data_IF_437780307971
#
_entry.id   IF_437780307971
#
_cell.length_a   1.000
_cell.length_b   1.000
_cell.length_c   1.000
_cell.angle_alpha   90.00
_cell.angle_beta   90.00
_cell.angle_gamma   90.00
#
_symmetry.space_group_name_H-M   'P 1'
#
loop_
_entity.id
_entity.type
_entity.pdbx_description
1 polymer ?
#
# COMPACT_ATOMS: atom_id res chain seq x y z
N UNK A 1 -3.47 -23.80 -4.35
CA UNK A 1 -2.34 -23.07 -4.75
C UNK A 1 -1.63 -22.45 -3.31
N UNK A 2 -0.43 -22.90 -2.84
CA UNK A 2 0.09 -22.11 -1.82
C UNK A 2 0.71 -21.17 -1.96
N UNK A 3 0.46 -19.66 -1.48
CA UNK A 3 0.85 -18.56 -1.70
C UNK A 3 2.35 -18.62 -1.43
N UNK A 4 3.62 -18.08 -1.95
CA UNK A 4 4.50 -18.06 -1.70
C UNK A 4 5.09 -17.36 -0.74
N UNK A 5 6.01 -17.68 0.08
CA UNK A 5 6.65 -17.30 1.06
C UNK A 5 6.90 -15.76 0.96
N UNK A 6 7.56 -15.26 -0.10
CA UNK A 6 7.37 -13.85 0.07
C UNK A 6 6.29 -13.19 -0.29
N UNK A 7 4.98 -14.04 -0.80
CA UNK A 7 4.09 -13.40 -0.72
C UNK A 7 3.20 -13.70 0.00
N UNK A 8 3.35 -14.39 0.95
CA UNK A 8 2.70 -14.14 2.43
C UNK A 8 3.45 -13.23 3.10
N UNK A 9 4.78 -13.19 3.29
CA UNK A 9 5.63 -12.06 4.19
C UNK A 9 4.66 -10.52 3.19
N UNK A 10 4.81 -10.23 2.20
CA UNK A 10 4.11 -8.94 1.74
C UNK A 10 2.62 -8.63 1.93
N UNK A 11 1.94 -9.58 2.58
CA UNK A 11 0.44 -9.73 2.66
C UNK A 11 0.36 -9.70 4.35
N UNK A 12 1.25 -10.02 5.16
CA UNK A 12 1.15 -9.80 6.49
C UNK A 12 1.53 -8.41 6.58
N UNK A 13 2.62 -7.87 5.93
CA UNK A 13 2.85 -6.32 5.96
C UNK A 13 1.95 -5.38 5.44
N UNK A 14 0.84 -5.25 4.98
CA UNK A 14 -0.52 -5.38 4.57
C UNK A 14 -1.29 -4.90 6.04
N UNK A 15 -1.10 -5.51 6.89
CA UNK A 15 -1.95 -5.60 8.07
C UNK A 15 -1.94 -4.34 9.03
N UNK A 16 -0.90 -3.24 8.91
CA UNK A 16 -1.01 -2.13 10.25
C UNK A 16 -1.48 -0.91 8.65
N UNK A 17 -1.09 -1.41 7.43
CA UNK A 17 -1.82 0.15 6.26
C UNK A 17 -3.22 -0.47 6.57
N UNK A 18 -3.96 -1.78 6.40
CA UNK A 18 -5.25 -1.81 6.58
C UNK A 18 -6.29 -1.10 7.48
N UNK A 19 -5.66 -1.05 9.28
CA UNK A 19 -5.66 -1.17 10.18
C UNK A 19 -5.78 0.87 10.45
N UNK A 20 -5.01 1.24 9.69
CA UNK A 20 -5.00 2.96 9.88
C UNK A 20 -5.63 3.18 8.73
N UNK A 21 -6.02 2.52 7.54
CA UNK A 21 -7.04 2.86 6.45
C UNK A 21 -8.92 2.65 7.05
N UNK A 22 -8.55 2.16 8.01
CA UNK A 22 -9.91 1.39 8.78
C UNK A 22 -10.50 2.68 9.47
N UNK A 23 -9.24 2.85 10.48
CA UNK A 23 -9.44 3.57 11.22
C UNK A 23 -9.54 5.59 11.03
N UNK A 24 -9.08 5.48 10.24
CA UNK A 24 -8.96 6.95 9.43
C UNK A 24 -10.49 7.22 8.89
N UNK A 25 -11.13 6.27 8.08
CA UNK A 25 -12.29 5.94 7.27
C UNK A 25 -13.83 6.37 7.96
N UNK A 26 -13.04 5.65 9.77
CA UNK A 26 -14.36 5.61 10.71
C UNK A 26 -14.42 6.76 11.40
N UNK A 27 -13.67 7.82 11.63
CA UNK A 27 -13.20 9.36 12.22
C UNK A 27 -13.15 10.41 11.49
N UNK A 28 -13.94 11.51 11.97
CA UNK A 28 -14.05 12.40 11.71
C UNK A 28 -12.87 13.78 11.41
N UNK A 29 -12.38 13.90 10.62
CA UNK A 29 -10.95 14.98 10.22
C UNK A 29 -11.24 15.85 11.25
N UNK A 30 -10.18 16.37 12.11
CA UNK A 30 -10.29 16.88 13.58
C UNK A 30 -10.86 16.88 14.70
N UNK A 31 -11.05 15.33 14.73
CA UNK A 31 -11.55 14.76 16.08
C UNK A 31 -10.42 14.39 16.90
N UNK A 32 -10.71 14.08 18.56
CA UNK A 32 -9.54 13.54 18.95
C UNK A 32 -8.60 12.10 18.52
N UNK A 33 -9.50 11.57 17.91
CA UNK A 33 -9.38 10.08 17.50
C UNK A 33 -8.19 10.36 15.87
N UNK A 34 -9.01 11.19 15.08
CA UNK A 34 -8.37 11.41 13.88
C UNK A 34 -6.90 12.20 14.08
N UNK A 35 -6.62 13.13 15.45
CA UNK A 35 -5.63 14.10 15.89
C UNK A 35 -4.26 12.96 16.01
N UNK A 36 -4.64 12.15 16.67
CA UNK A 36 -3.77 10.82 16.89
C UNK A 36 -3.21 10.16 16.47
N UNK A 37 -4.57 9.56 15.60
CA UNK A 37 -4.03 9.08 14.04
C UNK A 37 -2.95 9.56 13.29
N UNK A 38 -2.79 11.00 13.30
CA UNK A 38 -2.00 11.85 12.22
C UNK A 38 -0.77 12.31 12.91
N UNK A 39 -0.57 11.93 14.34
CA UNK A 39 0.15 11.98 14.85
C UNK A 39 1.25 10.70 14.74
N UNK A 40 0.54 9.54 14.62
CA UNK A 40 1.35 8.67 14.62
C UNK A 40 1.95 8.10 13.20
N UNK A 41 1.01 8.69 12.27
CA UNK A 41 1.21 8.35 10.57
C UNK A 41 2.82 8.59 10.31
N UNK A 42 3.31 9.89 10.63
CA UNK A 42 4.56 9.53 10.42
C UNK A 42 5.87 8.74 10.35
N UNK A 43 5.50 7.94 11.57
CA UNK A 43 6.36 6.97 12.64
C UNK A 43 6.17 5.99 11.29
N UNK A 44 4.79 5.34 11.63
CA UNK A 44 4.40 4.20 10.61
C UNK A 44 4.56 4.51 9.11
N UNK A 45 4.14 5.35 8.31
CA UNK A 45 5.06 5.17 7.38
C UNK A 45 6.07 5.15 7.21
N UNK A 46 7.06 5.85 7.43
CA UNK A 46 8.42 5.77 7.77
C UNK A 46 9.21 4.36 7.97
N UNK A 47 7.97 3.84 8.36
CA UNK A 47 8.79 2.28 9.34
C UNK A 47 8.44 1.48 8.80
N UNK A 48 7.13 1.00 8.22
CA UNK A 48 6.24 0.20 7.64
C UNK A 48 5.64 0.57 6.34
N UNK A 49 4.91 1.25 5.88
CA UNK A 49 4.58 1.26 4.80
C UNK A 49 5.59 1.68 3.64
N UNK A 50 6.50 2.76 3.65
CA UNK A 50 7.33 3.28 2.41
C UNK A 50 8.33 2.36 2.66
N UNK A 51 9.15 1.13 2.90
CA UNK A 51 9.77 0.23 2.91
C UNK A 51 9.42 -0.87 2.21
N UNK A 52 7.96 -1.24 2.53
CA UNK A 52 6.90 -1.97 1.94
C UNK A 52 7.21 -1.95 0.40
N UNK A 53 6.36 -0.74 -0.39
CA UNK A 53 6.36 -0.05 -2.06
C UNK A 53 7.80 -0.24 -2.04
N UNK A 54 8.96 0.10 -1.21
CA UNK A 54 10.45 0.28 -1.90
C UNK A 54 10.50 -1.15 -2.47
N UNK A 55 10.12 -2.93 -1.51
CA UNK A 55 10.30 -3.79 -1.74
C UNK A 55 9.82 -4.49 -2.70
N UNK A 56 8.15 -4.22 -3.02
CA UNK A 56 7.58 -4.17 -4.35
C UNK A 56 7.78 -3.85 -5.72
N UNK A 57 8.63 -2.46 -5.25
CA UNK A 57 9.12 -2.17 -6.48
C UNK A 57 10.57 -2.54 -6.79
N UNK A 58 11.04 -3.62 -6.16
CA UNK A 58 12.58 -4.10 -6.17
C UNK A 58 12.35 -5.30 -6.79
N UNK A 59 11.22 -6.06 -6.39
CA UNK A 59 11.01 -7.19 -6.24
C UNK A 59 9.95 -7.94 -7.25
N UNK A 60 8.84 -7.01 -7.65
CA UNK A 60 7.96 -7.33 -8.41
C UNK A 60 8.12 -6.52 -9.22
N UNK A 61 7.84 -5.50 -9.20
CA UNK A 61 8.02 -4.50 -10.43
C UNK A 61 8.78 -4.67 -12.04
N UNK A 62 9.54 -5.03 -11.46
CA UNK A 62 10.79 -5.64 -13.28
C UNK A 62 10.56 -6.89 -13.71
N UNK A 63 10.17 -7.92 -12.97
CA UNK A 63 9.81 -9.10 -13.45
C UNK A 63 7.87 -8.63 -14.18
N UNK A 64 7.04 -7.43 -13.82
CA UNK A 64 5.74 -7.59 -14.06
C UNK A 64 6.38 -6.86 -15.41
N UNK A 65 7.41 -5.98 -15.71
CA UNK A 65 7.61 -5.10 -16.61
C UNK A 65 8.16 -6.16 -17.63
N UNK A 66 9.11 -7.00 -17.48
CA UNK A 66 9.79 -8.46 -18.63
C UNK A 66 8.88 -8.73 -18.92
N UNK A 67 7.93 -9.42 -18.35
CA UNK A 67 6.87 -9.92 -18.90
C UNK A 67 6.03 -8.92 -19.60
N UNK A 68 5.66 -7.91 -19.70
CA UNK A 68 5.22 -7.15 -20.40
C UNK A 68 3.44 -7.00 -19.90
N UNK A 69 3.68 -7.71 -18.64
CA UNK A 69 2.65 -6.85 -17.42
C UNK A 69 2.56 -5.59 -17.57
N UNK A 70 2.22 -4.78 -18.66
CA UNK A 70 2.36 -3.24 -18.44
C UNK A 70 1.14 -2.62 -17.58
N UNK A 71 0.30 -3.19 -18.00
CA UNK A 71 -1.23 -2.17 -16.92
C UNK A 71 -0.93 -1.99 -15.48
N UNK A 72 -0.58 -3.76 -15.59
CA UNK A 72 -0.34 -3.97 -13.45
C UNK A 72 0.88 -3.17 -13.44
N UNK A 73 2.27 -3.39 -13.88
CA UNK A 73 3.29 -2.63 -13.71
C UNK A 73 2.69 -0.98 -13.92
N UNK A 74 2.13 -0.57 -14.41
CA UNK A 74 1.59 0.86 -14.29
C UNK A 74 1.06 1.46 -13.03
N UNK A 75 -0.29 0.40 -12.87
CA UNK A 75 -0.71 0.75 -11.89
C UNK A 75 -0.49 0.95 -10.46
N UNK A 76 0.50 -0.22 -10.49
CA UNK A 76 1.30 -0.39 -9.23
C UNK A 76 2.32 1.29 -8.58
N UNK A 77 3.16 1.34 -10.20
CA UNK A 77 3.32 2.53 -9.61
C UNK A 77 2.84 3.53 -9.68
N UNK A 78 1.66 3.68 -10.27
CA UNK A 78 0.89 5.40 -10.30
C UNK A 78 0.18 5.24 -8.90
N UNK A 79 -0.41 4.03 -8.33
CA UNK A 79 -0.45 4.12 -6.57
C UNK A 79 0.10 4.26 -6.11
N UNK A 80 1.58 4.10 -5.91
CA UNK A 80 2.23 4.45 -5.11
C UNK A 80 2.97 5.30 -4.94
N UNK A 81 3.17 5.96 -6.25
CA UNK A 81 3.26 8.28 -6.43
C UNK A 81 2.12 8.50 -5.51
N UNK A 82 1.36 8.24 -5.95
CA UNK A 82 0.01 9.16 -5.22
C UNK A 82 -0.08 8.96 -3.64
N UNK A 83 0.13 7.94 -3.51
CA UNK A 83 0.39 7.74 -1.97
C UNK A 83 1.33 8.37 -1.48
N UNK A 84 2.55 8.16 -1.95
CA UNK A 84 3.45 8.99 -1.50
C UNK A 84 3.17 10.88 -1.39
N UNK A 85 2.83 11.37 -2.65
CA UNK A 85 2.04 12.03 -2.56
C UNK A 85 0.92 12.50 -1.49
N UNK A 86 0.68 12.09 -1.01
CA UNK A 86 -0.44 11.98 -0.07
C UNK A 86 -0.19 11.92 1.59
N UNK A 87 0.97 11.03 1.38
CA UNK A 87 1.32 11.08 2.81
C UNK A 87 2.51 12.17 3.18
N UNK A 88 2.95 12.77 2.20
CA UNK A 88 3.85 14.10 2.35
C UNK A 88 3.09 15.21 2.60
N UNK A 89 1.65 15.30 1.70
CA UNK A 89 0.80 16.00 2.39
C UNK A 89 0.31 15.53 4.05
N UNK A 90 -0.17 14.79 4.49
CA UNK A 90 -0.86 14.11 5.47
C UNK A 90 -0.14 14.26 6.45
N UNK A 91 1.43 14.27 6.17
CA UNK A 91 2.71 14.21 7.47
C UNK A 91 2.97 16.18 7.58
N UNK A 92 2.61 16.79 6.34
CA UNK A 92 2.02 18.50 6.54
C UNK A 92 0.85 19.06 7.18
N UNK A 93 0.31 18.23 7.85
CA UNK A 93 -0.77 18.70 8.50
C UNK A 93 -2.37 18.32 7.93
N UNK A 94 -2.16 18.19 6.31
CA UNK A 94 -3.64 18.19 5.89
C UNK A 94 -4.06 16.55 6.33
N UNK A 95 -5.15 17.05 6.98
CA UNK A 95 -6.00 15.70 7.35
C UNK A 95 -6.87 15.19 6.08
N UNK A 96 -7.33 16.06 5.04
CA UNK A 96 -7.91 15.44 3.83
C UNK A 96 -6.97 14.60 3.44
N UNK A 97 -5.78 14.61 2.96
CA UNK A 97 -5.07 14.03 2.44
C UNK A 97 -4.68 12.95 3.22
N UNK A 98 -4.72 12.54 4.02
CA UNK A 98 -4.23 11.54 5.42
C UNK A 98 -5.98 10.85 4.91
N UNK A 99 -7.06 11.49 4.89
CA UNK A 99 -7.98 10.44 4.88
C UNK A 99 -8.04 10.27 2.82
N UNK A 100 -7.99 10.33 2.50
CA UNK A 100 -7.38 10.23 0.95
C UNK A 100 -6.83 8.98 0.58
N UNK A 101 -5.43 9.23 2.13
CA UNK A 101 -4.24 8.07 1.88
C UNK A 101 -5.18 6.81 2.03
N UNK A 102 -5.68 6.98 3.18
CA UNK A 102 -6.92 5.76 3.99
C UNK A 102 -7.76 4.96 2.78
N UNK A 103 -7.84 5.53 1.94
CA UNK A 103 -8.86 5.06 0.64
C UNK A 103 -8.37 4.60 -0.25
N UNK A 104 -6.87 4.81 -0.70
CA UNK A 104 -6.19 4.51 -1.89
C UNK A 104 -5.18 3.43 -1.48
N UNK A 105 -4.70 3.94 -0.04
CA UNK A 105 -3.87 2.49 0.31
C UNK A 105 -5.39 1.49 0.42
N UNK A 106 -6.56 1.41 0.74
CA UNK A 106 -7.26 -0.06 0.73
C UNK A 106 -7.68 -0.22 -0.35
N UNK A 107 -7.09 0.46 -0.98
CA UNK A 107 -8.23 0.23 -3.01
C UNK A 107 -6.59 -0.86 -3.18
N UNK A 108 -5.43 -0.54 -3.12
CA UNK A 108 -4.39 -0.83 -3.73
C UNK A 108 -4.11 -1.91 -2.88
N UNK A 109 -4.10 -2.40 -1.91
CA UNK A 109 -3.78 -3.29 -1.17
C UNK A 109 -4.69 -4.45 -1.55
N UNK A 110 -5.89 -4.14 -2.05
CA UNK A 110 -6.97 -4.95 -2.33
C UNK A 110 -6.55 -5.70 -3.93
N UNK A 111 -5.93 -4.76 -4.70
CA UNK A 111 -6.03 -4.61 -6.00
C UNK A 111 -4.44 -5.98 -5.94
N UNK A 112 -4.12 -5.72 -4.83
CA UNK A 112 -2.13 -6.30 -4.72
C UNK A 112 -2.53 -7.91 -4.50
N UNK A 113 -3.53 -7.89 -3.23
CA UNK A 113 -4.34 -9.36 -3.07
C UNK A 113 -4.93 -10.37 -4.18
N UNK A 114 -5.59 -9.48 -4.71
CA UNK A 114 -6.90 -9.91 -5.64
C UNK A 114 -6.08 -10.45 -7.27
N UNK A 115 -5.57 -9.55 -7.58
CA UNK A 115 -4.94 -9.80 -8.86
C UNK A 115 -3.36 -9.71 -8.96
N UNK A 116 -3.03 -8.72 -8.60
CA UNK A 116 -1.39 -8.30 -9.14
C UNK A 116 -0.40 -10.03 -8.57
N UNK A 117 -0.93 -10.26 -7.08
CA UNK A 117 0.11 -11.09 -6.55
C UNK A 117 -0.37 -12.42 -6.90
N UNK A 118 -1.82 -12.76 -7.28
CA UNK A 118 -2.37 -14.09 -8.30
C UNK A 118 -1.74 -14.10 -9.34
N UNK A 119 -1.28 -12.82 -10.07
CA UNK A 119 -0.72 -13.02 -11.73
C UNK A 119 0.51 -13.06 -11.15
N UNK A 120 1.25 -12.48 -10.23
CA UNK A 120 2.90 -12.66 -10.03
C UNK A 120 3.34 -14.16 -9.95
N UNK A 121 2.11 -15.01 -9.04
CA UNK A 121 2.38 -16.14 -8.68
C UNK A 121 2.15 -16.89 -10.02
N UNK A 122 1.62 -16.59 -11.30
CA UNK A 122 1.37 -17.57 -12.17
C UNK A 122 2.74 -16.97 -12.94
N UNK A 123 3.09 -16.33 -13.29
CA UNK A 123 4.00 -15.67 -13.53
C UNK A 123 5.70 -16.26 -13.65
N UNK A 124 5.75 -16.56 -11.81
CA UNK A 124 7.21 -17.08 -11.58
C UNK A 124 6.85 -18.47 -11.27
N UNK A 125 6.08 -19.25 -11.35
CA UNK A 125 5.91 -20.81 -11.44
C UNK A 125 6.25 -21.19 -10.19
N UNK A 126 6.07 -20.47 -9.12
CA UNK A 126 5.81 -20.65 -7.42
C UNK A 126 4.54 -21.08 -7.32
N UNK A 127 4.54 -22.77 -7.25
CA UNK A 127 3.80 -23.60 -6.76
C UNK A 127 3.92 -24.10 -5.81
#
# INVERSE_FOLDING_TARGET
MKRSQELIRFSREHHPALVLARRVKLNAPGGGVFKRLAGEFPAKWKKEIAPHFAEEERSILPRLVAAGATELAERLQRDHAELRRLSTQAMGGDAAALKEFGKLIYDHIRFEERVLFPYYEKLTGLF
#
